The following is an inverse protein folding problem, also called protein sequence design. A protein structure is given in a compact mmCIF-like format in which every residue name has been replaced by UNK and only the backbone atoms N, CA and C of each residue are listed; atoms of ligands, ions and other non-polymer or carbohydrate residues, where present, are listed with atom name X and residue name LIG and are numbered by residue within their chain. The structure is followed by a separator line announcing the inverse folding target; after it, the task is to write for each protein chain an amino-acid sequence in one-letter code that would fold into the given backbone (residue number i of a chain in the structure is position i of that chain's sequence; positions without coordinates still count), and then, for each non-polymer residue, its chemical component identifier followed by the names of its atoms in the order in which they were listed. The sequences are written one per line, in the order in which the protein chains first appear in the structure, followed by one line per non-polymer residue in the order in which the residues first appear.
data_IF_624989187023
#
_entry.id   IF_624989187023
#
_cell.length_a   1.000
_cell.length_b   1.000
_cell.length_c   1.000
_cell.angle_alpha   90.00
_cell.angle_beta   90.00
_cell.angle_gamma   90.00
#
_symmetry.space_group_name_H-M   'P 1'
#
loop_
_entity.id
_entity.type
_entity.pdbx_description
1 polymer ?
#
# COMPACT_ATOMS: atom_id res chain seq x y z
N UNK A 1 -24.58 20.81 -29.28
CA UNK A 1 -23.00 21.79 -30.27
C UNK A 1 -21.77 21.76 -29.45
N UNK A 2 -21.27 20.55 -28.81
CA UNK A 2 -19.87 20.58 -28.10
C UNK A 2 -18.85 21.07 -28.73
N UNK A 3 -18.72 22.36 -29.06
CA UNK A 3 -18.03 22.56 -29.99
C UNK A 3 -16.75 23.39 -29.45
N UNK A 4 -17.22 23.64 -27.77
CA UNK A 4 -16.24 24.85 -26.95
C UNK A 4 -14.95 24.26 -26.73
N UNK A 5 -14.94 23.42 -26.18
CA UNK A 5 -13.81 22.68 -25.81
C UNK A 5 -12.31 22.13 -26.30
N UNK A 6 -12.93 21.05 -27.31
CA UNK A 6 -11.96 20.41 -28.30
C UNK A 6 -11.31 21.24 -29.43
N UNK A 7 -12.41 22.12 -30.10
CA UNK A 7 -11.60 23.55 -31.10
C UNK A 7 -10.19 24.03 -29.74
N UNK A 8 -10.60 24.65 -29.29
CA UNK A 8 -9.98 25.51 -28.62
C UNK A 8 -8.76 25.01 -27.91
N UNK A 9 -8.69 23.61 -27.39
CA UNK A 9 -7.71 22.99 -27.03
C UNK A 9 -6.13 22.78 -28.33
N UNK A 10 -6.94 22.48 -29.49
CA UNK A 10 -6.44 22.35 -30.51
C UNK A 10 -5.26 23.78 -30.58
N UNK A 11 -6.16 24.63 -31.03
CA UNK A 11 -5.59 26.02 -31.40
C UNK A 11 -4.32 26.64 -30.05
N UNK A 12 -4.59 25.90 -29.03
CA UNK A 12 -3.84 26.67 -27.66
C UNK A 12 -2.46 25.75 -28.03
N UNK A 13 -2.82 24.14 -28.36
CA UNK A 13 -1.34 23.02 -28.29
C UNK A 13 -0.64 23.87 -29.94
N UNK A 14 -1.79 24.48 -30.65
CA UNK A 14 -0.67 24.56 -32.09
C UNK A 14 0.04 25.99 -31.82
N UNK A 15 -0.52 27.03 -30.95
CA UNK A 15 0.00 28.38 -30.66
C UNK A 15 1.11 27.60 -29.83
N UNK A 16 1.12 27.46 -29.09
CA UNK A 16 2.46 26.80 -27.88
C UNK A 16 3.02 25.45 -29.08
N UNK A 17 3.04 25.06 -29.81
CA UNK A 17 4.17 24.90 -30.84
C UNK A 17 4.32 25.67 -31.95
N UNK A 18 3.77 26.66 -32.03
CA UNK A 18 4.71 27.76 -33.06
C UNK A 18 5.59 28.93 -31.96
N UNK A 19 5.20 28.65 -30.75
CA UNK A 19 6.12 29.53 -29.76
C UNK A 19 7.41 29.08 -29.45
N UNK A 20 6.96 27.78 -28.87
CA UNK A 20 8.27 26.92 -28.40
C UNK A 20 8.91 26.18 -29.07
N UNK A 21 8.24 26.07 -30.89
CA UNK A 21 9.15 25.31 -31.98
C UNK A 21 8.81 23.71 -31.60
N UNK A 22 8.43 23.23 -32.94
CA UNK A 22 8.71 21.88 -32.68
C UNK A 22 9.60 20.81 -32.51
N UNK A 23 10.85 21.38 -32.04
CA UNK A 23 12.28 20.71 -31.88
C UNK A 23 12.32 21.00 -30.44
N UNK A 24 11.32 21.84 -29.54
CA UNK A 24 11.79 22.14 -28.16
C UNK A 24 10.93 21.18 -27.00
N UNK A 25 9.39 20.77 -27.53
CA UNK A 25 8.86 19.68 -27.42
C UNK A 25 9.41 18.75 -27.07
N UNK A 26 10.12 17.92 -28.25
CA UNK A 26 10.33 16.26 -27.69
C UNK A 26 11.50 16.34 -27.18
N UNK A 27 12.13 17.30 -27.18
CA UNK A 27 13.52 17.36 -26.05
C UNK A 27 12.76 17.52 -24.45
N UNK A 28 11.76 18.43 -24.21
CA UNK A 28 10.85 18.75 -23.41
C UNK A 28 10.41 17.20 -22.56
N UNK A 29 10.14 16.44 -23.52
CA UNK A 29 9.44 15.51 -23.03
C UNK A 29 10.08 14.59 -22.74
N UNK A 30 11.07 14.33 -22.97
CA UNK A 30 12.29 13.20 -22.98
C UNK A 30 13.08 13.50 -21.57
N UNK A 31 13.43 15.01 -20.96
CA UNK A 31 13.95 14.77 -19.99
C UNK A 31 12.74 15.04 -18.88
N UNK A 32 11.45 15.50 -19.03
CA UNK A 32 10.52 15.26 -18.23
C UNK A 32 10.40 13.84 -17.90
N UNK A 33 10.50 12.90 -18.92
CA UNK A 33 10.14 11.33 -18.70
C UNK A 33 11.41 11.04 -18.42
N UNK A 34 12.55 11.05 -18.51
CA UNK A 34 13.94 10.63 -17.75
C UNK A 34 13.25 11.04 -16.09
N UNK A 35 13.24 12.71 -16.12
CA UNK A 35 12.96 12.50 -14.01
C UNK A 35 11.42 12.03 -13.44
N UNK A 36 11.00 11.78 -14.40
CA UNK A 36 9.40 10.62 -13.64
C UNK A 36 9.98 9.49 -13.56
N UNK A 37 10.96 9.00 -14.55
CA UNK A 37 11.18 7.55 -14.69
C UNK A 37 12.55 7.06 -13.65
N UNK A 38 13.42 7.78 -12.86
CA UNK A 38 14.16 8.40 -12.37
C UNK A 38 13.89 8.39 -10.65
N UNK A 39 12.82 9.35 -11.17
CA UNK A 39 11.66 9.74 -9.78
C UNK A 39 11.24 8.10 -9.30
N UNK A 40 10.12 7.45 -9.97
CA UNK A 40 9.58 6.25 -9.94
C UNK A 40 10.98 4.65 -9.77
N UNK A 41 11.98 4.77 -9.61
CA UNK A 41 13.28 3.89 -9.73
C UNK A 41 13.36 4.05 -8.32
N UNK A 42 13.50 5.63 -7.85
CA UNK A 42 14.08 5.86 -6.52
C UNK A 42 13.18 5.87 -5.26
N UNK A 43 11.55 6.31 -6.04
CA UNK A 43 10.65 6.05 -5.14
C UNK A 43 10.22 4.38 -4.73
N UNK A 44 10.59 3.51 -5.78
CA UNK A 44 10.58 2.23 -5.57
C UNK A 44 11.95 1.53 -4.33
N UNK A 45 12.61 1.46 -4.05
CA UNK A 45 13.94 1.47 -3.62
C UNK A 45 13.57 2.30 -2.76
N UNK A 46 13.26 3.49 -2.23
CA UNK A 46 12.80 4.08 -1.05
C UNK A 46 11.42 3.45 -0.12
N UNK A 47 10.52 2.68 -0.63
CA UNK A 47 9.37 2.37 -0.44
C UNK A 47 9.88 0.82 -0.20
N UNK A 48 11.01 0.27 -0.59
CA UNK A 48 11.51 -0.92 -0.14
C UNK A 48 12.35 -0.77 1.24
N UNK A 49 13.13 -0.17 1.14
CA UNK A 49 14.56 0.33 2.49
C UNK A 49 13.17 0.87 3.27
N UNK A 50 12.09 1.53 3.41
CA UNK A 50 11.41 1.81 4.30
C UNK A 50 10.67 0.74 4.62
N UNK A 51 10.04 -0.20 3.98
CA UNK A 51 9.32 -1.51 4.36
C UNK A 51 10.51 -2.56 5.50
N UNK A 52 11.48 -2.94 4.88
CA UNK A 52 12.92 -3.51 5.66
C UNK A 52 12.98 -2.98 6.67
N UNK A 53 13.20 -1.30 7.31
CA UNK A 53 13.60 -0.64 7.86
C UNK A 53 12.80 -0.96 9.11
N UNK A 54 11.47 -0.90 8.97
CA UNK A 54 9.98 -1.08 9.35
C UNK A 54 10.04 -2.20 10.00
N UNK A 55 10.34 -3.53 8.86
CA UNK A 55 10.80 -4.87 9.59
C UNK A 55 11.96 -5.05 10.65
N UNK A 56 12.58 -4.69 10.57
CA UNK A 56 14.01 -4.24 11.12
C UNK A 56 13.33 -3.69 12.94
N UNK A 57 12.69 -2.95 12.72
CA UNK A 57 12.24 -2.39 13.97
C UNK A 57 11.49 -2.86 14.88
N UNK A 58 10.15 -3.73 14.04
CA UNK A 58 9.63 -4.36 14.60
C UNK A 58 10.10 -5.89 14.92
N UNK A 59 11.74 -6.17 14.69
CA UNK A 59 12.49 -7.68 15.24
C UNK A 59 12.73 -7.24 16.30
N UNK A 60 13.70 -5.78 16.51
CA UNK A 60 14.44 -5.55 17.48
C UNK A 60 13.65 -4.91 19.07
N UNK A 61 12.27 -4.33 18.27
CA UNK A 61 11.26 -3.85 19.31
C UNK A 61 10.89 -5.18 20.22
N UNK A 62 11.25 -6.78 19.78
CA UNK A 62 10.88 -8.07 20.59
C UNK A 62 9.22 -7.96 20.33
N UNK A 63 8.96 -7.66 18.88
CA UNK A 63 7.72 -7.62 18.94
C UNK A 63 6.83 -8.98 17.68
N UNK A 64 7.79 -10.07 18.39
CA UNK A 64 7.76 -11.37 17.78
C UNK A 64 6.32 -11.81 17.17
N UNK A 65 4.96 -11.47 17.47
CA UNK A 65 3.41 -12.01 17.06
C UNK A 65 2.26 -10.96 16.86
N UNK A 66 3.02 -9.76 16.75
CA UNK A 66 1.15 -9.08 16.06
C UNK A 66 1.16 -9.92 14.62
N UNK A 67 0.48 -10.03 14.86
CA UNK A 67 -0.49 -10.94 13.26
C UNK A 67 -0.76 -9.66 12.23
N UNK A 68 0.28 -10.23 11.31
CA UNK A 68 -0.65 -9.15 10.09
C UNK A 68 -1.79 -9.59 9.81
N UNK A 69 -2.35 -8.49 10.16
CA UNK A 69 -3.92 -8.65 9.13
C UNK A 69 -4.15 -8.87 7.87
N UNK A 70 -3.86 -10.39 7.51
CA UNK A 70 -3.65 -10.44 5.65
C UNK A 70 -4.93 -10.50 4.72
N UNK A 71 -5.52 -10.34 5.82
CA UNK A 71 -6.93 -9.49 4.38
C UNK A 71 -7.99 -9.79 5.53
N UNK A 72 -9.37 -9.64 4.99
CA UNK A 72 -10.88 -10.26 5.30
C UNK A 72 -10.91 -11.23 6.12
N UNK A 73 -11.45 -11.38 7.41
CA UNK A 73 -11.22 -12.71 8.09
C UNK A 73 -12.46 -13.43 7.69
N UNK A 74 -12.69 -14.89 6.92
CA UNK A 74 -13.30 -15.36 6.43
C UNK A 74 -13.97 -16.03 7.14
N UNK A 75 -13.97 -16.82 7.94
CA UNK A 75 -14.38 -17.87 8.75
C UNK A 75 -14.68 -17.60 10.42
N UNK A 76 -15.30 -17.82 10.97
CA UNK A 76 -15.55 -17.44 12.51
C UNK A 76 -14.15 -17.89 13.23
N UNK A 77 -13.50 -19.56 12.75
CA UNK A 77 -12.48 -20.19 13.54
C UNK A 77 -11.52 -18.86 13.27
N UNK A 78 -10.69 -17.93 12.05
CA UNK A 78 -9.96 -17.46 11.91
C UNK A 78 -10.43 -16.40 12.81
N UNK A 79 -11.62 -15.66 13.09
CA UNK A 79 -11.77 -14.80 14.07
C UNK A 79 -11.06 -15.13 15.64
N UNK A 80 -11.82 -16.52 15.74
CA UNK A 80 -11.36 -16.82 17.28
C UNK A 80 -10.06 -16.98 17.58
N UNK A 81 -8.92 -17.68 16.25
CA UNK A 81 -7.85 -17.74 16.50
C UNK A 81 -6.91 -16.52 16.72
N UNK A 82 -7.46 -15.34 15.45
CA UNK A 82 -6.86 -13.77 15.68
C UNK A 82 -6.60 -13.06 17.27
N UNK A 83 -8.63 -13.72 17.88
CA UNK A 83 -8.22 -12.72 19.32
C UNK A 83 -7.75 -13.72 20.30
N UNK A 84 -7.78 -15.21 20.30
CA UNK A 84 -6.56 -15.86 20.93
C UNK A 84 -5.25 -16.01 20.50
N UNK A 85 -5.07 -15.76 19.56
CA UNK A 85 -3.28 -14.88 19.37
C UNK A 85 -2.98 -14.01 19.42
N UNK A 86 -4.03 -12.58 19.93
CA UNK A 86 -3.83 -11.62 20.41
C UNK A 86 -3.70 -11.67 22.12
N UNK A 87 -4.52 -12.39 22.81
CA UNK A 87 -4.27 -12.93 24.46
C UNK A 87 -3.39 -13.98 24.51
N UNK A 88 -2.41 -14.28 23.69
CA UNK A 88 -1.38 -15.02 23.98
C UNK A 88 -1.80 -16.52 24.32
N UNK A 89 -2.87 -17.33 23.89
CA UNK A 89 -3.78 -18.39 23.77
C UNK A 89 -3.09 -19.33 22.93
N UNK A 90 -2.96 -20.60 23.13
CA UNK A 90 -2.37 -21.02 21.65
C UNK A 90 -3.70 -22.31 21.53
N UNK A 91 -3.66 -22.06 20.40
CA UNK A 91 -4.75 -22.39 19.19
C UNK A 91 -4.98 -23.73 19.01
N UNK A 92 -3.86 -24.80 18.66
CA UNK A 92 -3.36 -25.55 17.75
C UNK A 92 -4.11 -27.40 18.99
N UNK A 93 -4.70 -27.59 18.17
CA UNK A 93 -5.62 -28.94 18.77
C UNK A 93 -6.98 -28.60 19.54
N UNK A 94 -7.57 -27.69 19.76
CA UNK A 94 -8.90 -26.75 20.44
C UNK A 94 -9.26 -27.18 19.69
N UNK A 95 -10.91 -27.35 20.39
CA UNK A 95 -11.99 -27.16 19.51
C UNK A 95 -12.68 -25.35 19.65
N UNK A 96 -14.01 -24.99 18.92
CA UNK A 96 -14.07 -23.66 18.49
C UNK A 96 -14.86 -23.39 20.02
N UNK A 97 -15.56 -24.37 20.97
CA UNK A 97 -16.15 -24.09 22.14
C UNK A 97 -15.25 -23.83 23.35
N UNK A 98 -13.99 -24.59 22.94
CA UNK A 98 -13.21 -24.17 23.70
C UNK A 98 -12.30 -23.30 23.72
N UNK A 99 -12.35 -22.40 22.25
CA UNK A 99 -11.27 -21.52 22.00
C UNK A 99 -12.42 -20.43 23.06
N UNK A 100 -13.30 -20.23 22.28
CA UNK A 100 -14.21 -19.47 22.92
C UNK A 100 -14.71 -19.11 24.56
N UNK A 101 -14.29 -20.43 25.67
CA UNK A 101 -14.29 -20.55 27.12
C UNK A 101 -12.89 -20.04 27.54
N UNK A 102 -11.93 -20.09 26.92
CA UNK A 102 -10.49 -19.85 27.18
C UNK A 102 -10.12 -17.78 26.80
N UNK A 103 -10.92 -17.31 25.90
CA UNK A 103 -11.09 -16.17 25.34
C UNK A 103 -12.12 -15.60 26.46
N UNK A 104 -13.00 -16.17 26.76
CA UNK A 104 -14.03 -15.36 27.48
C UNK A 104 -13.05 -15.07 28.77
N UNK A 105 -12.81 -16.23 30.00
CA UNK A 105 -11.84 -16.20 30.67
C UNK A 105 -10.99 -15.27 30.64
N UNK A 106 -10.08 -15.53 29.93
CA UNK A 106 -8.95 -14.25 29.19
C UNK A 106 -9.83 -12.88 29.49
N UNK A 107 -10.57 -12.64 29.12
CA UNK A 107 -10.88 -11.25 29.03
C UNK A 107 -11.81 -10.59 30.08
N UNK A 108 -12.37 -11.56 31.15
CA UNK A 108 -12.78 -11.16 32.68
C UNK A 108 -11.55 -11.17 33.30
N UNK A 109 -10.87 -11.94 33.07
CA UNK A 109 -9.23 -11.88 34.16
C UNK A 109 -8.52 -10.64 34.40
#
# INVERSE_FOLDING_TARGET
MNIAGSEWAIIILLALILIFGTKRLPQFSRTIGRAVGEYEKTRARFRQEMEEAAEQAKREAGISKVPRITGPVESERQKLEMIATSLGIDCAGKSDDELRSLISRKMSA
#
